data_IF_050685562694
#
_entry.id   IF_050685562694
#
_cell.length_a   1.000
_cell.length_b   1.000
_cell.length_c   1.000
_cell.angle_alpha   90.00
_cell.angle_beta   90.00
_cell.angle_gamma   90.00
#
_symmetry.space_group_name_H-M   'P 1'
#
loop_
_entity.id
_entity.type
_entity.pdbx_description
1 polymer ?
#
# COMPACT_ATOMS: atom_id res chain seq x y z
N UNK A 1 29.43 -28.52 10.39
CA UNK A 1 30.30 -28.03 9.02
C UNK A 1 29.54 -28.85 8.00
N UNK A 2 29.27 -27.64 6.73
CA UNK A 2 29.15 -27.70 5.57
C UNK A 2 28.41 -29.20 4.81
N UNK A 3 27.52 -29.66 3.92
CA UNK A 3 27.02 -28.66 2.99
C UNK A 3 25.57 -29.54 2.31
N UNK A 4 24.44 -29.61 2.67
CA UNK A 4 23.82 -28.89 1.55
C UNK A 4 23.64 -29.61 0.05
N UNK A 5 22.96 -30.37 -0.35
CA UNK A 5 22.41 -30.12 -1.81
C UNK A 5 21.39 -31.30 -1.94
N UNK A 6 20.56 -30.88 -2.73
CA UNK A 6 19.62 -31.67 -3.72
C UNK A 6 17.92 -31.75 -3.49
N UNK A 7 16.84 -30.87 -3.39
CA UNK A 7 15.95 -31.18 -3.48
C UNK A 7 15.52 -30.03 -4.92
N UNK A 8 15.78 -30.95 -6.06
CA UNK A 8 15.27 -30.44 -7.04
C UNK A 8 13.80 -30.91 -7.52
N UNK A 9 13.40 -29.18 -7.59
CA UNK A 9 11.49 -29.15 -8.23
C UNK A 9 11.99 -27.98 -9.79
N UNK A 10 11.69 -29.30 -10.43
CA UNK A 10 11.70 -28.78 -12.14
C UNK A 10 10.27 -27.06 -12.50
N UNK A 11 10.42 -26.59 -12.81
CA UNK A 11 10.35 -25.50 -14.17
C UNK A 11 10.48 -25.53 -15.48
N UNK A 12 10.37 -25.71 -16.29
CA UNK A 12 10.83 -25.59 -18.03
C UNK A 12 10.20 -24.41 -17.89
N UNK A 13 10.48 -23.49 -18.17
CA UNK A 13 10.07 -22.76 -19.23
C UNK A 13 11.53 -21.94 -20.22
N UNK A 14 11.65 -22.26 -20.99
CA UNK A 14 13.00 -22.11 -21.68
C UNK A 14 12.80 -20.39 -21.84
N UNK A 15 13.46 -19.49 -21.51
CA UNK A 15 13.63 -18.07 -22.11
C UNK A 15 14.58 -18.35 -22.97
N UNK A 16 13.95 -18.57 -24.02
CA UNK A 16 15.05 -18.05 -25.00
C UNK A 16 15.48 -16.96 -25.36
N UNK A 17 16.54 -16.90 -24.68
CA UNK A 17 17.93 -15.72 -24.57
C UNK A 17 17.92 -15.87 -26.45
N UNK A 18 17.54 -14.71 -26.69
CA UNK A 18 17.74 -14.48 -28.49
C UNK A 18 18.94 -13.44 -27.87
N UNK A 19 20.22 -14.15 -28.83
CA UNK A 19 21.76 -13.88 -28.65
C UNK A 19 21.63 -12.11 -28.83
N UNK A 20 22.45 -11.56 -28.02
CA UNK A 20 22.41 -9.61 -27.97
C UNK A 20 23.16 -9.47 -29.37
N UNK A 21 22.62 -8.79 -30.39
CA UNK A 21 23.20 -7.53 -31.40
C UNK A 21 23.16 -6.14 -30.17
N UNK A 22 24.57 -5.86 -29.49
CA UNK A 22 24.29 -4.73 -28.67
C UNK A 22 24.48 -3.58 -29.87
N UNK A 23 23.17 -3.14 -30.49
CA UNK A 23 23.79 -1.96 -31.15
C UNK A 23 22.83 -0.73 -30.77
N UNK A 24 23.23 -0.47 -29.56
CA UNK A 24 21.69 1.33 -29.00
C UNK A 24 21.95 2.14 -30.25
N UNK A 25 21.10 2.18 -31.16
CA UNK A 25 20.81 2.73 -31.82
C UNK A 25 19.55 3.89 -31.58
N UNK A 26 20.34 5.05 -30.71
CA UNK A 26 20.05 6.35 -30.31
C UNK A 26 19.68 6.95 -31.81
N UNK A 27 17.62 6.41 -31.94
CA UNK A 27 17.28 7.19 -32.94
C UNK A 27 16.71 8.68 -31.97
N UNK A 28 17.06 9.82 -32.81
CA UNK A 28 16.46 11.30 -32.42
C UNK A 28 15.02 11.12 -32.70
N UNK A 29 14.94 12.30 -31.40
CA UNK A 29 13.35 12.70 -31.35
C UNK A 29 12.75 12.96 -32.88
N UNK A 30 11.81 12.78 -33.23
CA UNK A 30 10.34 13.09 -34.11
C UNK A 30 11.10 13.11 -35.52
N UNK A 31 11.31 12.01 -36.44
CA UNK A 31 10.79 11.74 -37.39
C UNK A 31 9.33 11.21 -37.54
N UNK A 32 8.46 11.06 -38.71
CA UNK A 32 7.42 10.73 -38.81
C UNK A 32 6.80 9.26 -38.42
N UNK A 33 5.84 9.14 -38.38
CA UNK A 33 5.49 7.58 -37.37
C UNK A 33 5.72 6.25 -38.86
N UNK A 34 5.69 6.55 -39.75
CA UNK A 34 6.03 5.88 -41.09
C UNK A 34 7.08 6.43 -41.70
N UNK A 35 7.36 5.98 -42.93
CA UNK A 35 8.58 6.19 -43.85
C UNK A 35 9.20 5.17 -45.10
N UNK A 36 10.29 5.52 -46.05
CA UNK A 36 10.51 6.29 -46.27
C UNK A 36 9.34 7.46 -47.00
N UNK A 37 9.57 8.90 -47.45
CA UNK A 37 8.62 9.29 -48.19
C UNK A 37 8.67 8.43 -49.30
N UNK A 38 7.33 8.79 -49.92
CA UNK A 38 7.27 7.88 -51.35
C UNK A 38 5.96 8.68 -51.75
N UNK A 39 5.28 7.93 -53.58
CA UNK A 39 4.39 8.35 -53.68
C UNK A 39 3.08 7.70 -52.76
N UNK A 40 2.10 8.47 -52.73
CA UNK A 40 0.73 7.78 -52.62
C UNK A 40 -0.21 7.96 -53.47
N UNK A 41 -1.49 7.31 -53.34
CA UNK A 41 -2.47 6.66 -53.93
C UNK A 41 -3.66 6.48 -53.31
N UNK A 42 -4.77 6.14 -53.97
CA UNK A 42 -6.34 6.39 -53.23
C UNK A 42 -7.04 5.44 -53.76
N UNK A 43 -7.64 4.86 -53.33
CA UNK A 43 -8.74 3.32 -53.89
C UNK A 43 -9.04 3.32 -55.52
N UNK A 44 -9.39 4.68 -55.75
CA UNK A 44 -10.18 5.04 -56.70
C UNK A 44 -8.85 5.44 -57.87
N UNK A 45 -7.85 6.12 -57.87
CA UNK A 45 -6.24 5.84 -58.59
C UNK A 45 -5.17 5.11 -58.18
N UNK A 46 -5.02 3.89 -57.42
CA UNK A 46 -4.02 3.06 -57.20
C UNK A 46 -3.24 2.72 -58.27
N UNK A 47 -2.03 2.40 -57.43
CA UNK A 47 -0.09 1.96 -58.15
C UNK A 47 -0.67 1.81 -59.44
N UNK A 48 0.20 2.14 -59.94
CA UNK A 48 0.30 1.74 -61.70
C UNK A 48 1.92 0.84 -61.50
N UNK A 49 2.16 0.22 -60.06
CA UNK A 49 3.27 -0.39 -59.96
C UNK A 49 3.40 -1.15 -58.65
N UNK A 50 4.22 -2.24 -58.27
CA UNK A 50 4.29 -2.68 -56.67
C UNK A 50 4.94 -1.51 -56.06
N UNK A 51 3.93 -1.62 -55.00
CA UNK A 51 4.03 -0.32 -53.58
C UNK A 51 3.32 -0.80 -52.59
N UNK A 52 3.53 -0.69 -51.64
CA UNK A 52 3.15 -1.72 -50.05
C UNK A 52 2.53 -0.04 -49.41
N UNK A 53 1.54 -0.04 -48.96
CA UNK A 53 1.04 0.35 -47.81
C UNK A 53 0.71 2.43 -48.22
N UNK A 54 0.80 2.49 -49.04
CA UNK A 54 0.57 3.77 -49.46
C UNK A 54 -1.09 4.32 -50.25
N UNK A 55 -1.67 4.14 -49.83
CA UNK A 55 -2.91 4.15 -50.28
C UNK A 55 -3.37 5.30 -48.82
N UNK A 56 -3.98 6.53 -49.07
CA UNK A 56 -4.17 7.43 -47.93
C UNK A 56 -5.34 7.35 -47.45
N UNK A 57 -6.83 6.80 -48.67
CA UNK A 57 -8.13 6.76 -47.83
C UNK A 57 -8.68 5.27 -47.77
N UNK A 58 -7.65 4.38 -47.52
CA UNK A 58 -8.39 2.95 -47.34
C UNK A 58 -9.51 3.09 -46.40
N UNK A 59 -10.78 2.28 -46.75
CA UNK A 59 -12.00 2.33 -45.72
C UNK A 59 -11.73 1.82 -44.35
N UNK A 60 -10.49 0.82 -44.77
CA UNK A 60 -10.90 0.06 -43.48
C UNK A 60 -9.58 0.32 -42.10
N UNK A 61 -8.59 1.03 -42.36
CA UNK A 61 -7.26 1.37 -41.77
C UNK A 61 -7.17 2.96 -41.94
N UNK A 62 -7.58 3.67 -42.73
CA UNK A 62 -7.32 5.04 -43.21
C UNK A 62 -6.48 5.13 -44.02
N UNK A 63 -5.44 6.16 -43.42
CA UNK A 63 -3.82 6.23 -43.79
C UNK A 63 -3.07 4.87 -43.75
N UNK A 64 -2.86 4.08 -45.13
CA UNK A 64 -2.08 2.90 -44.86
C UNK A 64 -0.76 3.39 -44.84
N UNK A 65 -0.35 4.05 -44.64
CA UNK A 65 1.18 4.58 -44.14
C UNK A 65 1.62 4.13 -43.18
N UNK A 66 0.37 4.51 -42.02
CA UNK A 66 0.51 4.04 -40.74
C UNK A 66 -0.20 2.67 -40.55
N UNK A 67 0.79 1.74 -40.96
CA UNK A 67 0.55 0.55 -40.93
C UNK A 67 0.65 -0.53 -39.54
N UNK A 68 1.57 0.32 -38.85
CA UNK A 68 1.84 -0.74 -37.29
C UNK A 68 1.07 -0.20 -35.83
N UNK A 69 0.33 -0.69 -35.59
CA UNK A 69 -0.98 -0.17 -34.62
C UNK A 69 -0.86 -1.45 -33.58
N UNK A 70 -1.02 -1.07 -32.18
CA UNK A 70 -1.49 -1.01 -31.26
C UNK A 70 -2.46 -1.54 -30.47
N UNK A 71 -3.24 -2.39 -29.94
CA UNK A 71 -4.40 -2.87 -29.09
C UNK A 71 -4.06 -3.47 -27.71
N UNK A 72 -5.05 -3.10 -26.72
CA UNK A 72 -4.91 -4.41 -25.70
C UNK A 72 -6.01 -5.52 -26.58
N UNK A 73 -5.21 -6.41 -26.03
CA UNK A 73 -5.73 -7.99 -26.59
C UNK A 73 -7.32 -8.56 -26.05
N UNK A 74 -7.58 -9.13 -26.78
CA UNK A 74 -9.18 -9.47 -26.72
C UNK A 74 -10.17 -8.33 -26.28
N UNK A 75 -10.01 -7.19 -26.80
CA UNK A 75 -10.47 -5.93 -27.35
C UNK A 75 -10.76 -5.45 -28.25
N UNK A 76 -11.96 -4.57 -29.04
CA UNK A 76 -12.35 -4.23 -29.79
C UNK A 76 -11.90 -2.82 -29.98
N UNK A 77 -11.29 -2.82 -29.52
CA UNK A 77 -10.23 -0.67 -29.24
C UNK A 77 -9.85 -0.47 -30.60
N UNK A 78 -9.47 0.82 -31.05
CA UNK A 78 -9.10 1.22 -32.03
C UNK A 78 -7.55 1.02 -32.23
N UNK A 79 -6.65 0.62 -33.29
CA UNK A 79 -5.38 0.49 -33.28
C UNK A 79 -4.99 1.98 -32.60
N UNK A 80 -3.91 2.17 -31.99
CA UNK A 80 -3.09 3.39 -31.63
C UNK A 80 -1.87 2.61 -32.15
N UNK A 81 -1.06 4.14 -32.10
CA UNK A 81 0.19 4.76 -32.96
C UNK A 81 0.73 5.06 -31.40
N UNK A 82 0.05 5.06 -29.82
CA UNK A 82 0.85 5.20 -28.82
C UNK A 82 -0.14 4.27 -27.78
N UNK A 83 -0.05 3.16 -26.83
CA UNK A 83 -0.64 2.66 -26.01
C UNK A 83 -0.33 2.61 -24.79
N UNK A 84 -0.80 3.39 -23.67
CA UNK A 84 -0.51 3.30 -22.14
C UNK A 84 -0.77 1.53 -21.71
N UNK A 85 0.58 1.12 -21.39
CA UNK A 85 0.55 -0.62 -20.83
C UNK A 85 0.32 -0.29 -19.14
N UNK A 86 -0.70 -1.31 -18.85
CA UNK A 86 -0.50 -1.97 -17.22
C UNK A 86 -0.09 -3.25 -17.22
N UNK A 87 0.19 -3.12 -15.94
CA UNK A 87 0.93 -4.67 -15.55
C UNK A 87 -0.91 -5.83 -15.62
N UNK A 88 -0.22 -7.28 -15.62
CA UNK A 88 -1.32 -8.37 -16.05
C UNK A 88 -2.04 -8.26 -17.52
N UNK A 89 -1.82 -7.25 -18.13
CA UNK A 89 -2.57 -7.47 -19.54
C UNK A 89 -1.81 -7.59 -20.65
N UNK A 90 -2.40 -8.00 -22.02
CA UNK A 90 -1.62 -7.66 -23.00
C UNK A 90 -1.66 -7.24 -23.96
N UNK A 91 -1.04 -7.03 -24.92
CA UNK A 91 -1.57 -5.96 -25.98
C UNK A 91 -1.09 -6.63 -27.71
N UNK A 92 -1.92 -6.46 -28.67
CA UNK A 92 -1.57 -7.02 -29.74
C UNK A 92 -0.81 -5.75 -30.26
N UNK A 93 -0.10 -5.91 -30.95
CA UNK A 93 0.67 -5.31 -32.35
C UNK A 93 0.53 -5.89 -33.65
N UNK A 94 0.06 -4.98 -34.55
CA UNK A 94 -0.26 -5.51 -36.03
C UNK A 94 0.32 -4.25 -36.64
N UNK A 95 1.13 -5.15 -38.19
CA UNK A 95 1.70 -4.92 -39.19
C UNK A 95 0.12 -5.22 -40.22
N UNK A 96 -0.54 -4.07 -40.98
CA UNK A 96 -0.80 -4.12 -42.11
C UNK A 96 0.05 -4.30 -43.23
N UNK A 97 -0.33 -5.37 -44.36
CA UNK A 97 0.33 -5.81 -45.23
C UNK A 97 -0.26 -5.56 -46.29
N UNK A 98 -0.60 -4.25 -47.28
CA UNK A 98 -1.09 -4.49 -48.86
C UNK A 98 -0.55 -3.87 -50.01
N UNK A 99 0.15 -4.61 -51.02
CA UNK A 99 0.33 -4.44 -52.07
C UNK A 99 -0.29 -3.54 -53.28
N UNK A 100 -0.66 -2.30 -53.09
CA UNK A 100 -1.03 -1.56 -53.47
C UNK A 100 -1.17 -1.26 -55.57
N UNK A 101 -0.60 -2.08 -56.11
CA UNK A 101 -0.46 -2.46 -57.26
C UNK A 101 -2.03 -2.68 -57.64
N UNK A 102 -2.73 -2.14 -59.04
CA UNK A 102 -3.99 -1.89 -59.60
C UNK A 102 -4.04 -3.22 -59.88
N UNK A 103 -5.21 -3.97 -59.48
CA UNK A 103 -5.69 -5.27 -60.19
C UNK A 103 -5.80 -5.55 -61.50
N UNK A 104 -6.02 -4.79 -62.26
CA UNK A 104 -6.00 -4.79 -64.00
C UNK A 104 -4.20 -5.11 -64.16
N UNK A 105 -3.63 -4.61 -63.58
CA UNK A 105 -1.46 -4.66 -63.88
C UNK A 105 -1.70 -6.28 -64.14
N UNK A 106 -2.19 -6.80 -62.67
CA UNK A 106 -1.74 -8.24 -62.35
C UNK A 106 0.09 -8.49 -61.72
N UNK A 107 -0.04 -7.36 -61.07
CA UNK A 107 1.35 -7.31 -60.47
C UNK A 107 1.46 -7.96 -59.51
N UNK A 108 2.52 -8.69 -59.03
CA UNK A 108 2.94 -9.19 -58.20
C UNK A 108 3.95 -8.64 -57.31
N UNK A 109 4.15 -8.74 -55.86
CA UNK A 109 5.37 -8.37 -55.34
C UNK A 109 6.46 -9.40 -54.53
N UNK A 110 7.22 -9.40 -54.91
CA UNK A 110 8.30 -11.00 -54.88
C UNK A 110 9.30 -10.49 -53.64
N UNK A 111 9.51 -11.97 -52.86
CA UNK A 111 10.27 -11.87 -52.14
C UNK A 111 9.54 -11.00 -50.97
N UNK A 112 8.63 -10.79 -50.56
CA UNK A 112 8.21 -10.13 -49.56
C UNK A 112 8.50 -10.43 -47.88
N UNK A 113 9.07 -10.02 -47.62
CA UNK A 113 9.49 -9.96 -45.98
C UNK A 113 8.74 -8.87 -44.79
N UNK A 114 8.53 -9.50 -43.84
CA UNK A 114 8.11 -8.80 -42.68
C UNK A 114 8.92 -8.84 -41.57
N UNK A 115 9.54 -7.15 -40.98
CA UNK A 115 10.36 -7.88 -39.65
C UNK A 115 10.02 -6.88 -38.79
N UNK A 116 10.24 -7.00 -37.54
CA UNK A 116 9.74 -5.98 -36.23
C UNK A 116 11.08 -6.03 -35.71
N UNK A 117 11.45 -4.56 -35.09
CA UNK A 117 12.70 -4.00 -34.14
C UNK A 117 11.70 -3.99 -33.01
N UNK A 118 12.14 -5.09 -32.21
CA UNK A 118 10.91 -5.50 -30.83
C UNK A 118 12.11 -4.54 -29.69
N UNK A 119 12.45 -3.91 -28.90
CA UNK A 119 13.64 -3.66 -27.96
C UNK A 119 13.70 -4.52 -26.74
N UNK A 120 14.43 -4.96 -26.59
CA UNK A 120 14.40 -5.81 -24.97
C UNK A 120 15.12 -4.71 -24.21
N UNK A 121 15.28 -3.54 -24.29
CA UNK A 121 14.99 -2.27 -23.48
C UNK A 121 14.27 -2.18 -21.97
N UNK A 122 14.63 -1.67 -20.94
CA UNK A 122 13.98 -1.44 -19.62
C UNK A 122 13.76 -0.09 -19.75
N UNK A 123 12.26 0.48 -20.15
CA UNK A 123 12.08 2.13 -20.00
C UNK A 123 10.91 2.31 -20.05
N UNK A 124 10.19 3.91 -19.64
CA UNK A 124 9.18 3.91 -19.78
C UNK A 124 8.21 3.97 -21.12
N UNK A 125 9.08 4.37 -22.27
CA UNK A 125 9.05 4.46 -23.26
C UNK A 125 9.37 3.06 -24.12
N UNK A 126 8.85 2.41 -25.22
CA UNK A 126 9.53 1.38 -26.03
C UNK A 126 8.49 1.43 -27.33
N UNK A 127 9.62 2.29 -28.62
CA UNK A 127 9.01 1.78 -29.55
C UNK A 127 9.17 0.77 -30.37
N UNK A 128 8.22 0.01 -31.07
CA UNK A 128 7.92 -0.93 -31.94
C UNK A 128 7.82 -0.82 -33.23
N UNK A 129 8.94 -1.13 -34.43
CA UNK A 129 9.04 -0.73 -35.23
C UNK A 129 8.80 -1.95 -36.36
N UNK A 130 7.98 -1.87 -37.17
CA UNK A 130 8.10 -2.60 -38.47
C UNK A 130 8.43 -2.01 -39.84
N UNK A 131 8.94 -3.12 -40.30
CA UNK A 131 9.24 -3.07 -42.08
C UNK A 131 8.86 -3.98 -42.88
N UNK A 132 8.42 -3.64 -43.88
CA UNK A 132 7.33 -4.40 -45.12
C UNK A 132 8.39 -4.37 -46.60
N UNK A 133 8.96 -5.38 -46.71
CA UNK A 133 10.25 -4.97 -48.12
C UNK A 133 9.39 -5.97 -49.07
N UNK A 134 9.73 -6.04 -50.32
CA UNK A 134 9.86 -6.86 -51.73
C UNK A 134 11.10 -6.29 -52.46
N UNK A 135 11.50 -6.89 -53.18
CA UNK A 135 12.83 -6.72 -54.36
C UNK A 135 12.25 -6.09 -55.53
N UNK A 136 10.78 -6.15 -55.98
CA UNK A 136 10.54 -4.91 -56.97
C UNK A 136 9.56 -4.35 -56.72
N UNK A 137 9.74 -3.94 -55.46
CA UNK A 137 8.60 -2.66 -54.85
C UNK A 137 9.50 -1.53 -55.00
N UNK A 138 8.40 -0.12 -55.25
CA UNK A 138 8.96 0.99 -55.06
C UNK A 138 8.56 2.31 -53.94
N UNK A 139 8.71 1.99 -52.65
CA UNK A 139 10.44 2.00 -52.43
C UNK A 139 10.26 0.14 -52.33
N UNK A 140 11.69 -0.01 -52.43
CA UNK A 140 11.66 -1.66 -51.51
C UNK A 140 11.63 -1.68 -50.50
N UNK A 141 11.34 -1.14 -49.34
CA UNK A 141 11.01 -1.28 -48.05
C UNK A 141 10.16 0.04 -47.97
N UNK A 142 9.35 -0.10 -47.06
CA UNK A 142 8.24 0.85 -45.79
C UNK A 142 8.64 0.76 -44.50
N UNK A 143 8.66 1.64 -43.73
CA UNK A 143 8.62 1.25 -42.36
C UNK A 143 6.96 1.95 -41.59
N UNK A 144 7.19 1.29 -40.47
CA UNK A 144 6.26 2.69 -39.38
C UNK A 144 5.95 2.07 -38.31
N UNK A 145 6.18 3.09 -37.02
CA UNK A 145 6.27 2.63 -35.63
C UNK A 145 4.83 2.97 -34.77
N UNK A 146 5.17 2.23 -33.59
CA UNK A 146 3.90 2.57 -32.87
C UNK A 146 4.92 2.43 -31.28
N UNK A 147 4.30 2.91 -29.95
CA UNK A 147 4.79 3.43 -29.10
C UNK A 147 4.45 2.13 -27.66
N UNK A 148 4.63 1.70 -26.90
CA UNK A 148 4.42 1.41 -25.56
C UNK A 148 4.65 1.80 -24.52
N UNK A 149 3.35 3.10 -23.90
CA UNK A 149 4.26 3.75 -22.69
C UNK A 149 3.90 3.41 -21.07
N UNK A 150 4.40 3.69 -20.34
CA UNK A 150 3.99 3.76 -18.94
C UNK A 150 4.35 4.97 -17.89
N UNK A 151 3.81 4.69 -16.42
CA UNK A 151 3.95 5.80 -15.66
C UNK A 151 5.56 4.86 -15.00
N UNK A 152 5.54 3.67 -15.07
CA UNK A 152 6.69 2.91 -14.62
C UNK A 152 7.66 2.48 -15.59
N UNK A 153 9.17 2.09 -15.30
CA UNK A 153 9.87 1.24 -16.23
C UNK A 153 9.38 -0.21 -16.15
N UNK A 154 9.44 -1.01 -17.98
CA UNK A 154 8.95 -1.99 -18.04
C UNK A 154 9.65 -2.20 -19.27
N UNK A 155 9.75 -3.68 -19.53
CA UNK A 155 10.09 -4.44 -20.93
C UNK A 155 8.93 -5.12 -22.02
N UNK A 156 9.43 -5.53 -22.64
CA UNK A 156 8.22 -6.31 -23.47
C UNK A 156 8.50 -7.77 -23.86
N UNK A 157 7.47 -8.93 -23.57
CA UNK A 157 7.82 -10.04 -23.54
C UNK A 157 7.02 -10.39 -24.32
N UNK A 158 7.28 -11.27 -25.99
CA UNK A 158 6.50 -11.56 -26.65
C UNK A 158 5.89 -13.13 -26.18
N UNK A 159 4.46 -13.33 -26.52
CA UNK A 159 3.75 -14.61 -25.81
C UNK A 159 3.58 -15.47 -26.90
N UNK A 160 4.45 -16.60 -26.66
CA UNK A 160 4.77 -17.79 -27.54
C UNK A 160 4.14 -18.34 -28.69
N UNK A 161 4.28 -18.40 -29.67
CA UNK A 161 2.83 -19.20 -30.67
C UNK A 161 1.97 -17.75 -30.97
N UNK A 162 2.20 -16.67 -30.53
CA UNK A 162 1.14 -15.71 -31.14
C UNK A 162 1.59 -14.85 -32.86
N UNK A 163 2.46 -15.08 -33.32
CA UNK A 163 2.76 -14.34 -34.02
C UNK A 163 2.33 -15.00 -35.65
N UNK A 164 1.07 -14.50 -35.96
CA UNK A 164 0.16 -14.94 -37.31
C UNK A 164 0.43 -13.66 -38.14
N UNK A 165 0.62 -14.08 -39.43
CA UNK A 165 -0.19 -13.83 -40.57
C UNK A 165 -1.34 -14.35 -41.45
N UNK A 166 -2.69 -13.13 -41.15
CA UNK A 166 -3.90 -13.23 -41.80
C UNK A 166 -4.18 -12.41 -42.99
N UNK A 167 -5.17 -13.40 -43.74
CA UNK A 167 -5.06 -12.63 -44.97
C UNK A 167 -6.42 -13.39 -45.37
N UNK A 168 -7.35 -12.77 -46.75
CA UNK A 168 -8.18 -13.67 -47.33
C UNK A 168 -7.96 -15.15 -47.76
N UNK A 169 -6.95 -15.56 -47.62
CA UNK A 169 -6.89 -16.63 -48.21
C UNK A 169 -6.97 -17.56 -46.73
N UNK A 170 -6.48 -17.14 -45.90
CA UNK A 170 -6.43 -17.96 -44.69
C UNK A 170 -6.94 -16.96 -43.40
N UNK A 171 -8.01 -16.90 -42.93
CA UNK A 171 -8.84 -16.65 -41.80
C UNK A 171 -8.10 -17.30 -40.63
N UNK A 172 -7.66 -18.17 -40.63
CA UNK A 172 -7.01 -19.12 -39.34
C UNK A 172 -5.51 -18.56 -38.76
N UNK A 173 -4.99 -17.76 -39.70
CA UNK A 173 -3.81 -17.37 -39.87
C UNK A 173 -3.36 -17.78 -40.33
N UNK A 174 -1.51 -17.80 -40.94
CA UNK A 174 -0.13 -18.69 -41.09
C UNK A 174 0.59 -18.10 -39.77
N UNK A 175 0.96 -19.45 -39.49
CA UNK A 175 2.24 -19.54 -38.49
C UNK A 175 3.68 -18.63 -38.61
N UNK A 176 4.16 -17.56 -37.87
CA UNK A 176 5.23 -16.48 -38.94
C UNK A 176 6.62 -17.11 -37.94
N UNK A 177 7.45 -17.61 -38.08
CA UNK A 177 8.42 -18.22 -37.36
C UNK A 177 9.47 -16.70 -36.80
N UNK A 178 10.16 -16.80 -35.48
CA UNK A 178 10.40 -15.38 -34.55
C UNK A 178 11.51 -14.70 -35.33
N UNK A 179 12.32 -15.37 -36.59
CA UNK A 179 12.96 -14.75 -37.46
C UNK A 179 12.66 -13.04 -38.06
N UNK A 180 11.13 -13.36 -37.81
CA UNK A 180 10.42 -11.51 -37.63
C UNK A 180 10.82 -10.52 -37.07
N UNK A 181 11.59 -11.26 -35.63
CA UNK A 181 12.10 -10.60 -35.00
C UNK A 181 13.67 -9.80 -35.10
N UNK A 182 13.78 -9.97 -36.42
CA UNK A 182 15.71 -10.16 -36.86
C UNK A 182 15.58 -9.67 -37.94
N UNK A 183 17.04 -9.21 -38.50
CA UNK A 183 16.93 -8.34 -39.62
C UNK A 183 16.78 -9.07 -41.06
N UNK A 184 16.91 -10.35 -40.78
CA UNK A 184 16.08 -11.37 -42.11
C UNK A 184 14.78 -10.96 -42.25
N UNK A 185 13.71 -10.90 -41.12
CA UNK A 185 12.30 -11.22 -41.52
C UNK A 185 11.73 -12.22 -41.42
N UNK A 186 10.91 -12.55 -41.66
CA UNK A 186 10.08 -13.74 -42.22
C UNK A 186 9.02 -13.42 -43.40
N UNK A 187 9.20 -14.25 -44.07
CA UNK A 187 8.89 -14.07 -45.95
C UNK A 187 7.22 -14.49 -45.90
N UNK A 188 6.29 -13.43 -46.16
CA UNK A 188 4.94 -13.14 -46.54
C UNK A 188 4.72 -13.93 -48.03
N UNK A 189 3.37 -14.01 -47.97
CA UNK A 189 2.81 -14.47 -49.21
C UNK A 189 1.04 -14.73 -48.92
N UNK A 190 0.17 -15.28 -50.03
CA UNK A 190 -1.13 -15.26 -50.07
C UNK A 190 -1.90 -16.18 -50.07
N UNK A 191 -1.35 -17.37 -50.66
CA UNK A 191 -1.99 -18.63 -50.17
C UNK A 191 -0.80 -19.57 -49.30
N UNK A 192 0.61 -19.17 -49.58
CA UNK A 192 1.77 -19.62 -49.02
C UNK A 192 2.63 -18.72 -48.52
N UNK A 193 3.86 -18.80 -47.52
CA UNK A 193 4.41 -17.78 -47.31
C UNK A 193 5.37 -18.06 -48.11
N UNK A 194 5.61 -18.01 -49.33
CA UNK A 194 6.60 -18.00 -50.89
C UNK A 194 7.33 -16.79 -50.62
N UNK A 195 7.16 -15.65 -50.18
CA UNK A 195 7.16 -14.49 -50.75
C UNK A 195 6.32 -13.69 -52.12
N UNK A 196 5.65 -13.83 -52.41
CA UNK A 196 4.48 -13.91 -53.49
C UNK A 196 3.03 -13.09 -52.47
N UNK A 197 3.07 -11.61 -53.12
CA UNK A 197 1.46 -11.30 -52.80
C UNK A 197 1.50 -10.59 -54.28
N UNK A 198 0.10 -10.99 -54.24
CA UNK A 198 -0.59 -10.49 -55.68
C UNK A 198 -0.96 -8.89 -55.38
N UNK A 199 -1.14 -8.01 -56.59
CA UNK A 199 -1.69 -6.35 -55.99
C UNK A 199 -3.36 -6.41 -56.42
N UNK A 200 -4.08 -5.20 -55.05
CA UNK A 200 -5.10 -5.34 -54.69
C UNK A 200 -5.70 -5.66 -53.68
N UNK A 201 -7.03 -5.26 -52.93
CA UNK A 201 -7.57 -5.35 -51.86
C UNK A 201 -7.73 -6.50 -51.06
N UNK A 202 -8.09 -7.80 -52.20
CA UNK A 202 -8.60 -9.16 -51.67
C UNK A 202 -6.75 -9.55 -51.45
N UNK A 203 -5.88 -9.29 -51.79
CA UNK A 203 -4.49 -9.97 -50.86
C UNK A 203 -4.18 -9.64 -49.90
N UNK A 204 -4.79 -8.37 -49.34
CA UNK A 204 -4.25 -7.21 -47.90
C UNK A 204 -4.51 -8.45 -46.98
N UNK A 205 -3.18 -7.90 -45.84
CA UNK A 205 -3.42 -8.94 -45.01
C UNK A 205 -2.47 -8.18 -43.78
N UNK A 206 -2.60 -9.19 -42.56
CA UNK A 206 -2.45 -8.51 -41.14
C UNK A 206 -1.29 -9.29 -40.27
N UNK A 207 -0.06 -8.88 -40.28
CA UNK A 207 0.62 -9.69 -39.65
C UNK A 207 0.51 -9.36 -37.95
N UNK A 208 0.35 -10.03 -37.05
CA UNK A 208 -0.07 -10.28 -35.95
C UNK A 208 1.01 -10.71 -35.02
N UNK A 209 1.50 -10.01 -33.61
CA UNK A 209 1.86 -10.52 -32.59
C UNK A 209 1.56 -10.39 -31.06
N UNK A 210 1.30 -10.93 -29.90
CA UNK A 210 1.29 -10.62 -28.97
C UNK A 210 2.27 -10.03 -28.03
N UNK A 211 2.05 -8.90 -26.88
CA UNK A 211 3.06 -8.53 -26.06
C UNK A 211 2.66 -8.64 -24.44
N UNK A 212 3.24 -9.28 -23.57
CA UNK A 212 2.90 -8.99 -22.01
C UNK A 212 3.96 -7.88 -21.26
N UNK A 213 3.46 -6.57 -20.98
CA UNK A 213 4.34 -5.94 -20.47
C UNK A 213 4.91 -6.28 -19.55
N UNK A 214 6.64 -6.36 -18.57
CA UNK A 214 6.96 -6.59 -17.69
C UNK A 214 7.66 -5.70 -17.04
N UNK A 215 6.69 -5.60 -16.11
CA UNK A 215 7.34 -4.29 -15.04
C UNK A 215 8.13 -4.84 -13.64
N UNK A 216 9.08 -4.11 -13.16
CA UNK A 216 9.63 -4.65 -11.94
C UNK A 216 8.54 -5.03 -10.76
N UNK A 217 8.85 -6.30 -10.04
CA UNK A 217 8.38 -6.95 -8.88
C UNK A 217 8.28 -5.41 -8.18
N UNK A 218 7.36 -4.94 -7.31
CA UNK A 218 7.58 -4.51 -6.05
C UNK A 218 7.13 -4.61 -4.95
N UNK A 219 7.39 -5.26 -3.95
CA UNK A 219 6.63 -5.61 -2.86
C UNK A 219 6.20 -4.26 -2.09
N UNK A 220 5.03 -4.85 -1.18
CA UNK A 220 5.00 -3.41 -0.77
C UNK A 220 3.41 -3.74 0.07
N UNK A 221 3.06 -3.18 0.63
CA UNK A 221 1.96 -3.58 2.33
C UNK A 221 1.36 -2.58 3.27
N UNK A 222 0.31 -2.66 3.35
CA UNK A 222 -0.36 -1.96 4.52
C UNK A 222 -0.77 -2.32 5.87
N UNK A 223 -0.60 -1.73 7.07
CA UNK A 223 -1.06 -2.57 7.83
C UNK A 223 -2.10 -1.13 8.37
N UNK A 224 -2.65 -1.70 9.52
CA UNK A 224 -3.19 -0.23 10.54
C UNK A 224 -4.37 -1.36 11.93
N UNK A 225 -4.09 -0.44 12.71
CA UNK A 225 -4.48 -0.60 14.32
C UNK A 225 -5.42 0.22 14.86
N UNK A 226 -6.24 -0.74 15.34
CA UNK A 226 -7.63 0.33 15.77
C UNK A 226 -8.00 -0.43 17.06
N UNK A 227 -8.87 0.03 18.26
CA UNK A 227 -9.49 -0.34 19.41
C UNK A 227 -10.83 -0.50 19.42
N UNK A 228 -11.29 -1.11 20.24
CA UNK A 228 -13.10 -1.17 20.66
C UNK A 228 -13.32 -1.42 21.86
N UNK A 229 -14.18 -1.20 22.64
CA UNK A 229 -14.59 -1.67 23.57
C UNK A 229 -14.57 -3.72 23.23
N UNK A 230 -14.56 -4.11 24.57
CA UNK A 230 -14.50 -5.46 24.42
C UNK A 230 -16.62 -6.22 23.78
N UNK A 231 -16.13 -6.60 22.50
CA UNK A 231 -17.42 -7.45 21.92
C UNK A 231 -18.10 -6.42 21.42
N UNK A 232 -17.69 -5.07 21.51
CA UNK A 232 -18.71 -4.16 20.53
C UNK A 232 -18.71 -4.15 18.82
N UNK A 233 -16.85 -4.79 18.08
CA UNK A 233 -16.45 -3.82 16.87
C UNK A 233 -16.74 -2.75 16.25
N UNK A 234 -16.55 -1.98 17.48
CA UNK A 234 -16.81 -0.01 17.08
C UNK A 234 -15.18 0.21 16.94
N UNK A 235 -14.53 0.24 15.84
CA UNK A 235 -13.28 -0.06 15.55
C UNK A 235 -12.84 1.76 15.41
N UNK A 236 -11.90 2.11 16.56
CA UNK A 236 -11.49 3.52 16.48
C UNK A 236 -9.78 3.77 16.78
N UNK A 237 -9.32 4.88 16.24
CA UNK A 237 -7.79 5.29 16.86
C UNK A 237 -7.37 5.28 18.32
N UNK A 238 -8.92 5.80 18.81
CA UNK A 238 -8.59 6.26 20.39
C UNK A 238 -10.01 5.42 21.15
N UNK A 239 -9.96 5.11 22.09
CA UNK A 239 -10.94 4.92 22.84
C UNK A 239 -10.69 5.03 24.43
N UNK A 240 -12.07 5.87 24.88
CA UNK A 240 -12.02 5.92 26.32
C UNK A 240 -12.42 4.92 26.87
N UNK A 241 -11.73 4.23 28.07
CA UNK A 241 -11.78 3.28 28.79
C UNK A 241 -11.75 3.42 30.34
N UNK A 242 -12.88 2.74 30.96
CA UNK A 242 -12.79 2.61 32.56
C UNK A 242 -11.22 1.78 33.10
N UNK A 243 -10.70 2.32 34.52
CA UNK A 243 -10.32 1.51 35.05
C UNK A 243 -10.85 -0.24 35.29
N UNK A 244 -10.27 -0.90 35.28
CA UNK A 244 -10.23 -2.25 34.70
C UNK A 244 -11.13 -2.77 33.49
N UNK A 245 -11.29 -2.33 32.79
CA UNK A 245 -12.16 -2.61 31.69
C UNK A 245 -11.29 -3.19 30.43
N UNK A 246 -11.87 -4.45 29.77
CA UNK A 246 -11.67 -5.19 28.62
C UNK A 246 -11.54 -4.33 27.11
N UNK A 247 -10.45 -3.92 26.64
CA UNK A 247 -10.70 -3.45 25.62
C UNK A 247 -10.13 -4.69 24.57
N UNK A 248 -10.37 -4.64 23.08
CA UNK A 248 -10.46 -5.37 21.33
C UNK A 248 -9.59 -4.56 21.04
N UNK A 249 -8.38 -4.92 19.97
CA UNK A 249 -7.67 -4.46 19.31
C UNK A 249 -7.60 -5.22 17.74
N UNK A 250 -7.73 -4.39 17.20
CA UNK A 250 -7.91 -5.10 15.75
C UNK A 250 -6.86 -4.38 14.43
N UNK A 251 -6.03 -5.75 14.24
CA UNK A 251 -5.17 -5.42 13.28
C UNK A 251 -5.18 -5.75 11.99
N UNK A 252 -4.84 -4.77 10.82
CA UNK A 252 -5.21 -5.54 9.40
C UNK A 252 -3.99 -5.43 8.71
N UNK A 253 -3.61 -6.20 7.79
CA UNK A 253 -2.98 -6.46 6.92
C UNK A 253 -3.72 -6.55 5.25
N UNK A 254 -2.96 -5.95 4.01
CA UNK A 254 -3.05 -5.74 2.84
C UNK A 254 -1.82 -6.04 2.54
N UNK A 255 -1.82 -6.47 1.45
CA UNK A 255 -0.37 -6.60 -0.25
C UNK A 255 -1.19 -5.73 -1.12
N UNK A 256 -0.48 -4.64 -0.88
CA UNK A 256 0.02 -3.60 -2.03
C UNK A 256 0.44 -3.53 -3.15
N UNK A 257 1.44 -4.39 -2.99
CA UNK A 257 1.99 -5.02 -3.78
C UNK A 257 1.98 -5.49 -5.36
N UNK A 258 3.34 -5.90 -6.03
CA UNK A 258 3.15 -6.67 -6.85
C UNK A 258 3.53 -8.33 -6.63
N UNK A 259 4.04 -8.79 -5.77
CA UNK A 259 4.68 -9.87 -5.47
C UNK A 259 4.02 -10.68 -4.28
N UNK A 260 3.88 -12.18 -4.60
CA UNK A 260 3.56 -12.62 -3.21
C UNK A 260 3.91 -12.41 -1.55
N UNK A 261 3.86 -12.27 -0.76
CA UNK A 261 4.42 -12.12 0.45
C UNK A 261 3.73 -13.55 1.61
N UNK A 262 5.17 -13.53 2.01
CA UNK A 262 5.09 -15.02 2.67
C UNK A 262 5.37 -14.59 4.00
N UNK A 263 5.06 -15.73 5.24
CA UNK A 263 5.18 -15.29 6.48
C UNK A 263 4.85 -14.12 6.68
N UNK A 264 3.70 -13.92 6.96
CA UNK A 264 3.61 -12.62 7.02
C UNK A 264 2.71 -12.54 8.72
N UNK A 265 4.33 -11.96 9.30
CA UNK A 265 3.91 -12.14 11.01
C UNK A 265 3.43 -11.18 11.90
N UNK A 266 2.26 -11.05 12.71
CA UNK A 266 1.83 -9.89 13.55
C UNK A 266 2.19 -9.96 14.93
N UNK A 267 2.88 -8.97 15.34
CA UNK A 267 3.11 -8.34 16.88
C UNK A 267 2.46 -7.33 17.29
N UNK A 268 2.18 -7.41 18.86
CA UNK A 268 2.13 -6.18 19.42
C UNK A 268 2.83 -5.69 20.37
N UNK A 269 2.81 -4.60 20.69
CA UNK A 269 4.05 -4.56 22.59
C UNK A 269 2.69 -3.34 23.08
N UNK A 270 1.96 -4.12 24.21
CA UNK A 270 0.99 -3.42 25.03
C UNK A 270 2.25 -2.49 25.63
N UNK A 271 1.52 -1.36 26.34
CA UNK A 271 2.02 -0.49 26.91
C UNK A 271 2.15 -0.84 28.42
N UNK A 272 2.77 -0.52 29.39
CA UNK A 272 2.31 -0.12 30.73
C UNK A 272 1.22 -0.26 31.24
N UNK A 273 0.48 -0.81 32.29
CA UNK A 273 -0.90 -0.46 32.76
C UNK A 273 -2.19 -1.73 31.75
N UNK A 274 -1.50 -2.33 30.81
CA UNK A 274 -2.58 -2.97 30.00
C UNK A 274 -1.90 -4.68 30.01
N UNK A 275 -2.50 -5.55 30.57
CA UNK A 275 -2.63 -6.82 30.06
C UNK A 275 -3.03 -7.42 29.52
N UNK A 276 -2.72 -8.48 28.68
CA UNK A 276 -2.72 -9.50 27.17
C UNK A 276 -4.01 -10.63 28.28
N UNK A 277 -5.09 -10.73 27.53
CA UNK A 277 -6.11 -11.80 27.56
C UNK A 277 -5.94 -13.10 27.17
N UNK A 278 -5.10 -13.68 27.87
CA UNK A 278 -4.98 -15.05 27.36
C UNK A 278 -5.90 -16.01 26.60
N UNK A 279 -5.50 -16.81 25.41
CA UNK A 279 -6.51 -17.49 24.25
C UNK A 279 -7.63 -16.28 23.70
N UNK A 280 -7.39 -15.02 23.88
CA UNK A 280 -8.06 -14.18 23.44
C UNK A 280 -7.96 -13.72 22.20
N UNK A 281 -6.66 -14.34 21.23
CA UNK A 281 -6.09 -14.38 19.66
C UNK A 281 -6.82 -15.11 18.52
N UNK A 282 -7.72 -14.31 18.20
CA UNK A 282 -7.65 -14.64 16.64
C UNK A 282 -7.68 -14.35 15.45
N UNK A 283 -6.91 -14.72 14.27
CA UNK A 283 -7.02 -13.82 13.16
C UNK A 283 -8.00 -14.30 11.81
N UNK A 284 -8.16 -13.63 10.86
CA UNK A 284 -9.39 -13.97 9.48
C UNK A 284 -8.30 -13.70 8.37
N UNK A 285 -8.84 -14.93 7.28
CA UNK A 285 -8.43 -14.31 5.97
C UNK A 285 -9.44 -14.99 4.84
N UNK A 286 -9.42 -14.86 3.73
CA UNK A 286 -10.02 -15.77 2.44
C UNK A 286 -10.28 -17.02 2.71
N UNK A 287 -9.70 -17.60 3.63
CA UNK A 287 -9.90 -19.00 4.08
C UNK A 287 -10.66 -19.03 4.76
N UNK A 288 -10.81 -18.34 6.07
CA UNK A 288 -11.27 -18.44 7.19
C UNK A 288 -11.38 -16.80 7.19
N UNK A 289 -12.73 -17.00 7.08
CA UNK A 289 -13.70 -15.56 7.02
C UNK A 289 -13.73 -14.96 8.40
N UNK A 290 -14.94 -15.86 9.05
CA UNK A 290 -14.96 -16.19 10.44
C UNK A 290 -14.32 -15.85 11.51
N UNK A 291 -12.33 -16.19 11.44
CA UNK A 291 -11.49 -16.08 12.26
C UNK A 291 -11.08 -17.58 12.78
N UNK A 292 -9.54 -17.61 13.29
CA UNK A 292 -9.06 -18.99 13.89
C UNK A 292 -8.70 -18.06 15.02
N UNK A 293 -8.56 -19.43 15.78
CA UNK A 293 -8.25 -19.48 17.31
C UNK A 293 -6.54 -19.25 17.05
N UNK A 294 -5.92 -18.27 17.48
CA UNK A 294 -4.35 -18.28 17.41
C UNK A 294 -3.93 -18.77 18.47
N UNK A 295 -2.33 -18.43 18.43
CA UNK A 295 -1.46 -18.82 19.93
C UNK A 295 -1.33 -17.40 20.63
N UNK A 296 -1.40 -17.33 21.99
CA UNK A 296 -1.25 -16.32 22.36
C UNK A 296 0.22 -15.52 22.85
N UNK A 297 1.11 -15.37 21.40
CA UNK A 297 2.45 -15.12 21.49
C UNK A 297 2.36 -13.96 20.55
N UNK A 298 0.72 -13.38 20.38
CA UNK A 298 0.47 -11.81 19.66
C UNK A 298 1.57 -10.75 20.52
N UNK A 299 1.45 -10.60 21.92
CA UNK A 299 2.57 -9.74 22.72
C UNK A 299 3.88 -10.40 23.06
N UNK A 300 4.47 -11.43 22.07
CA UNK A 300 5.80 -12.06 22.45
C UNK A 300 6.57 -12.47 21.18
N UNK A 301 6.75 -13.43 20.90
CA UNK A 301 7.31 -14.13 19.40
C UNK A 301 6.69 -13.39 18.25
N UNK A 302 4.99 -13.08 17.90
CA UNK A 302 4.30 -12.93 17.07
C UNK A 302 3.40 -13.94 16.92
N UNK A 303 2.68 -13.76 15.82
CA UNK A 303 2.24 -14.88 15.05
C UNK A 303 2.13 -14.92 13.53
N UNK A 304 2.24 -15.79 13.14
CA UNK A 304 2.28 -16.41 11.26
C UNK A 304 0.95 -16.16 10.83
N UNK A 305 0.47 -15.67 10.12
CA UNK A 305 -0.95 -15.94 9.18
C UNK A 305 -0.63 -16.54 7.99
N UNK A 306 -0.10 -16.49 7.39
CA UNK A 306 0.78 -17.62 6.21
C UNK A 306 0.86 -16.18 4.81
N UNK A 307 0.81 -16.57 3.74
CA UNK A 307 0.98 -16.06 2.64
C UNK A 307 0.14 -15.46 1.83
N UNK A 308 0.13 -14.44 1.34
CA UNK A 308 -0.90 -13.53 0.82
C UNK A 308 -0.50 -12.94 -0.95
N UNK A 309 -1.06 -13.32 -1.93
CA UNK A 309 -1.01 -12.96 -3.24
C UNK A 309 -1.16 -11.49 -2.97
N UNK A 310 -0.72 -10.32 -3.97
CA UNK A 310 -0.57 -8.99 -4.58
C UNK A 310 -2.87 -9.03 -4.44
N UNK A 311 -2.90 -7.83 -3.63
CA UNK A 311 -4.34 -7.65 -3.22
C UNK A 311 -5.34 -8.46 -1.95
N UNK A 312 -4.58 -9.71 -1.85
CA UNK A 312 -5.07 -10.61 -0.45
C UNK A 312 -4.43 -9.49 1.08
N UNK A 313 -5.63 -9.94 1.87
CA UNK A 313 -5.31 -9.48 3.24
C UNK A 313 -5.66 -10.52 4.46
N UNK A 314 -4.86 -10.19 5.71
CA UNK A 314 -5.32 -10.26 6.31
C UNK A 314 -5.99 -9.29 7.87
N UNK A 315 -6.67 -10.52 8.95
CA UNK A 315 -6.90 -9.41 10.14
C UNK A 315 -6.43 -10.19 11.09
N UNK A 316 -6.11 -9.55 12.93
CA UNK A 316 -6.25 -10.06 13.76
C UNK A 316 -6.51 -9.58 14.76
N UNK A 317 -7.18 -10.15 15.97
CA UNK A 317 -8.03 -9.64 17.04
C UNK A 317 -7.64 -9.94 18.19
N UNK A 318 -7.29 -9.65 18.92
CA UNK A 318 -6.97 -10.02 20.46
C UNK A 318 -7.53 -8.61 21.66
N UNK A 319 -7.52 -9.40 23.05
CA UNK A 319 -8.20 -8.44 23.58
C UNK A 319 -6.83 -8.13 24.83
N UNK A 320 -6.90 -6.79 25.30
CA UNK A 320 -6.31 -6.41 26.71
C UNK A 320 -7.03 -6.08 27.98
N UNK A 321 -6.49 -6.30 29.17
CA UNK A 321 -7.54 -5.27 30.15
C UNK A 321 -6.46 -4.16 30.85
N UNK A 322 -7.41 -2.85 30.74
CA UNK A 322 -6.72 -1.81 31.32
C UNK A 322 -6.04 -1.77 33.01
N UNK A 323 -5.37 -1.45 33.36
CA UNK A 323 -4.97 -1.78 35.10
C UNK A 323 -6.36 -1.35 35.48
N UNK A 324 -6.40 -1.99 37.10
CA UNK A 324 -6.91 -1.43 37.98
C UNK A 324 -6.68 0.18 38.66
N UNK A 325 -7.96 1.07 39.07
CA UNK A 325 -7.80 2.27 39.50
C UNK A 325 -6.86 2.76 40.34
N UNK A 326 -6.09 1.50 41.17
CA UNK A 326 -4.85 2.09 42.12
C UNK A 326 -3.33 1.88 41.22
N UNK A 327 -3.24 0.78 40.27
CA UNK A 327 -2.21 1.23 39.51
C UNK A 327 -2.15 2.35 38.85
N UNK A 328 -3.07 3.10 37.93
CA UNK A 328 -3.12 4.13 37.37
C UNK A 328 -2.51 5.60 37.82
N UNK A 329 -1.91 6.03 37.25
CA UNK A 329 -1.35 7.64 37.68
C UNK A 329 -2.70 8.17 37.80
N UNK A 330 -2.68 9.74 38.89
CA UNK A 330 -3.67 10.28 39.48
C UNK A 330 -3.89 11.25 37.90
N UNK A 331 -5.48 11.30 37.99
CA UNK A 331 -5.88 12.55 36.82
C UNK A 331 -5.55 11.27 35.43
N UNK A 332 -5.48 11.97 33.91
CA UNK A 332 -5.75 11.61 32.73
C UNK A 332 -4.54 10.52 32.66
N UNK A 333 -4.76 9.33 31.87
CA UNK A 333 -3.58 8.43 31.55
C UNK A 333 -3.94 8.25 29.97
N UNK A 334 -2.93 8.06 29.09
CA UNK A 334 -3.24 7.42 28.07
C UNK A 334 -2.36 6.10 27.74
N UNK A 335 -2.61 5.36 27.38
CA UNK A 335 -2.43 3.91 26.85
C UNK A 335 -2.21 3.91 25.87
N UNK A 336 -0.81 3.75 24.86
CA UNK A 336 -0.54 3.83 23.82
C UNK A 336 0.18 2.71 23.10
N UNK A 337 -0.77 1.66 22.97
CA UNK A 337 -0.06 0.61 21.85
C UNK A 337 -0.27 0.47 20.47
N UNK A 338 1.29 -0.08 20.65
CA UNK A 338 1.88 0.16 19.02
C UNK A 338 1.62 -1.65 18.58
N UNK A 339 1.42 -1.95 17.27
CA UNK A 339 1.70 -3.28 16.97
C UNK A 339 2.35 -3.05 15.38
N UNK A 340 2.91 -4.31 15.14
CA UNK A 340 3.86 -4.09 14.02
C UNK A 340 3.60 -5.90 12.47
N UNK A 341 3.73 -5.59 11.58
CA UNK A 341 3.28 -6.02 10.64
C UNK A 341 4.50 -6.83 9.46
N UNK A 342 4.77 -7.91 9.71
CA UNK A 342 6.28 -7.84 9.10
C UNK A 342 6.11 -9.03 7.98
N UNK A 343 6.18 -9.42 6.90
CA UNK A 343 6.97 -10.07 6.01
C UNK A 343 7.87 -10.53 5.49
N UNK A 344 7.98 -11.83 5.39
CA UNK A 344 9.36 -12.38 5.08
C UNK A 344 10.13 -11.94 4.18
N UNK A 345 11.15 -11.12 4.70
CA UNK A 345 12.29 -10.40 3.56
C UNK A 345 11.45 -8.77 3.35
N UNK A 346 11.27 -8.51 4.35
CA UNK A 346 10.66 -7.21 4.17
C UNK A 346 10.89 -6.63 5.51
N UNK A 347 10.76 -5.20 6.00
CA UNK A 347 11.18 -4.60 6.88
C UNK A 347 9.58 -4.53 7.57
N UNK A 348 9.75 -4.36 9.06
CA UNK A 348 8.06 -3.99 9.63
C UNK A 348 7.11 -2.69 9.00
N UNK A 349 5.88 -2.64 9.30
CA UNK A 349 5.14 -1.77 9.45
C UNK A 349 4.80 -1.67 10.42
N UNK A 350 4.37 -1.00 11.13
CA UNK A 350 3.53 -0.39 12.54
C UNK A 350 2.45 0.73 12.69
N UNK A 351 1.86 0.57 13.43
CA UNK A 351 0.71 1.41 13.99
C UNK A 351 -0.09 1.59 15.46
N UNK A 352 -0.64 2.39 15.41
CA UNK A 352 -0.69 2.74 17.00
C UNK A 352 -2.09 3.19 17.33
N UNK A 353 -2.78 2.28 18.40
CA UNK A 353 -3.98 2.55 19.00
C UNK A 353 -3.99 3.08 20.78
N UNK A 354 -4.96 4.38 20.85
CA UNK A 354 -4.75 4.60 22.09
C UNK A 354 -6.03 4.34 22.77
N UNK A 355 -5.87 3.66 24.40
CA UNK A 355 -6.86 3.58 24.94
C UNK A 355 -6.55 5.11 26.20
N UNK A 356 -7.68 5.42 26.56
CA UNK A 356 -7.80 6.92 27.17
C UNK A 356 -8.48 6.57 28.46
N UNK A 357 -7.97 6.94 29.87
CA UNK A 357 -8.85 6.28 30.95
C UNK A 357 -8.07 7.53 32.18
N UNK A 358 -9.32 7.78 33.05
CA UNK A 358 -9.12 8.76 34.04
C UNK A 358 -8.85 7.92 35.29
N UNK A 359 -8.39 8.19 36.47
CA UNK A 359 -8.11 8.07 37.69
C UNK A 359 -8.69 9.67 38.53
N UNK A 360 -10.24 9.64 39.10
CA UNK A 360 -10.57 10.63 40.18
C UNK A 360 -9.46 10.18 41.15
N UNK A 361 -9.10 11.58 41.45
CA UNK A 361 -8.72 11.49 42.68
C UNK A 361 -9.18 12.61 43.62
N UNK A 362 -9.91 11.56 44.93
CA UNK A 362 -10.12 12.35 45.96
C UNK A 362 -8.97 13.53 46.29
N UNK A 363 -8.48 14.55 46.54
CA UNK A 363 -7.53 15.36 46.99
C UNK A 363 -7.44 14.85 48.72
N UNK A 364 -6.50 14.56 49.02
CA UNK A 364 -6.39 14.15 50.44
C UNK A 364 -6.62 15.35 50.80
N UNK A 365 -7.90 15.34 52.40
CA UNK A 365 -7.37 16.13 53.44
C UNK A 365 -7.03 16.24 54.93
N UNK A 366 -6.04 16.93 55.26
CA UNK A 366 -5.93 17.14 56.37
C UNK A 366 -6.60 17.85 57.29
N UNK A 367 -5.99 17.38 59.12
CA UNK A 367 -6.88 18.95 59.73
C UNK A 367 -6.37 20.29 59.51
N UNK A 368 -6.89 21.20 59.48
CA UNK A 368 -6.50 22.51 59.79
C UNK A 368 -7.07 23.50 60.99
N UNK A 369 -5.99 24.33 61.25
CA UNK A 369 -7.04 25.40 62.18
C UNK A 369 -7.35 26.42 60.87
N UNK A 370 -8.67 27.00 61.18
CA UNK A 370 -9.05 28.51 60.44
C UNK A 370 -8.84 29.41 61.35
N UNK A 371 -7.86 30.16 61.20
CA UNK A 371 -7.39 31.32 62.24
C UNK A 371 -8.51 32.39 61.90
N UNK A 372 -9.96 32.63 60.82
CA UNK A 372 -11.03 33.62 60.95
C UNK A 372 -12.22 32.46 61.95
N UNK A 373 -12.75 31.57 61.50
CA UNK A 373 -13.33 31.37 62.78
C UNK A 373 -13.46 30.73 63.25
N UNK A 374 -11.99 30.06 64.03
CA UNK A 374 -11.40 29.40 65.16
C UNK A 374 -11.33 28.02 65.47
N UNK A 375 -11.94 27.64 64.42
CA UNK A 375 -12.45 25.91 64.21
C UNK A 375 -11.30 24.89 63.65
N UNK A 376 -11.18 24.13 63.63
CA UNK A 376 -10.57 22.33 63.06
C UNK A 376 -11.42 22.47 61.90
N UNK A 377 -11.10 22.36 60.27
CA UNK A 377 -11.50 22.09 59.24
C UNK A 377 -10.91 21.47 58.52
N UNK A 378 -11.25 19.89 58.17
CA UNK A 378 -10.60 19.04 57.27
C UNK A 378 -10.64 20.05 55.51
N UNK A 379 -9.31 20.39 55.51
CA UNK A 379 -8.51 20.95 54.29
C UNK A 379 -8.15 20.13 53.41
N UNK A 380 -7.86 20.64 52.28
CA UNK A 380 -7.04 20.14 50.67
C UNK A 380 -5.92 19.94 51.04
N UNK A 381 -5.06 18.55 51.14
CA UNK A 381 -3.48 18.79 51.62
C UNK A 381 -2.56 19.36 49.99
N UNK A 382 -2.15 20.26 51.14
CA UNK A 382 -1.32 21.56 50.27
C UNK A 382 -1.82 22.74 50.41
N UNK A 383 -3.16 23.21 51.00
CA UNK A 383 -3.62 24.02 51.60
C UNK A 383 -3.80 24.65 52.83
N UNK A 384 -3.48 23.48 53.59
CA UNK A 384 -3.35 23.43 55.07
C UNK A 384 -2.45 24.97 55.97
N UNK A 385 -1.52 25.98 54.95
CA UNK A 385 -0.86 26.45 55.42
C UNK A 385 -1.48 27.92 54.47
N UNK A 386 -2.27 27.79 53.65
CA UNK A 386 -2.72 29.30 52.94
C UNK A 386 -3.97 29.85 53.88
N UNK A 387 -3.72 30.99 53.82
CA UNK A 387 -4.97 31.92 54.87
C UNK A 387 -6.18 31.68 54.09
N UNK A 388 -7.19 31.43 55.33
CA UNK A 388 -7.30 31.44 56.70
C UNK A 388 -6.75 30.56 57.31
N UNK A 389 -5.67 29.19 56.57
CA UNK A 389 -5.55 28.01 57.27
C UNK A 389 -4.14 27.88 57.76
N UNK A 390 -3.87 27.52 58.60
CA UNK A 390 -2.12 27.20 59.41
C UNK A 390 -2.73 25.42 59.99
N UNK A 391 -1.25 25.10 59.94
CA UNK A 391 -1.29 23.81 60.92
C UNK A 391 -1.13 23.72 62.20
N UNK A 392 -1.10 25.01 62.67
CA UNK A 392 -0.97 25.34 64.08
C UNK A 392 -2.09 25.18 64.81
N UNK A 393 -2.99 23.64 65.29
CA UNK A 393 -4.01 24.00 66.00
C UNK A 393 -4.19 24.17 66.95
N UNK A 394 -3.22 24.64 67.58
CA UNK A 394 -3.86 25.64 69.17
C UNK A 394 -4.18 26.92 68.68
N UNK A 395 -3.87 27.77 67.35
CA UNK A 395 -4.72 28.62 66.86
C UNK A 395 -6.18 28.93 67.20
N UNK A 396 -6.48 27.34 67.10
CA UNK A 396 -7.96 27.15 67.61
C UNK A 396 -8.72 26.38 68.52
N UNK A 397 -7.51 26.53 69.82
CA UNK A 397 -7.91 25.57 70.75
C UNK A 397 -8.68 26.97 71.15
N UNK A 398 -9.65 26.52 72.10
CA UNK A 398 -10.79 27.48 73.04
C UNK A 398 -9.64 27.88 73.61
N UNK A 399 -9.88 29.52 73.72
CA UNK A 399 -9.06 29.93 74.81
C UNK A 399 -9.86 30.08 76.46
N UNK A 400 -8.58 29.99 76.97
CA UNK A 400 -8.61 29.93 78.64
C UNK A 400 -9.55 29.98 79.18
N UNK A 401 -10.86 30.14 79.95
CA UNK A 401 -11.72 30.39 80.32
C UNK A 401 -10.77 31.49 81.72
N UNK A 402 -10.94 32.41 81.73
CA UNK A 402 -10.52 33.50 82.65
C UNK A 402 -11.25 34.02 83.32
N UNK A 403 -10.73 33.75 85.00
CA UNK A 403 -11.74 34.37 86.35
C UNK A 403 -10.89 34.86 87.10
N UNK A 404 -11.35 35.44 87.97
CA UNK A 404 -10.97 36.81 89.09
C UNK A 404 -10.84 35.52 90.16
N UNK A 405 -9.55 34.85 90.94
CA UNK A 405 -9.03 34.21 91.55
C UNK A 405 -8.34 34.95 92.65
N UNK A 406 -8.52 34.21 94.27
CA UNK A 406 -7.48 34.33 95.47
C UNK A 406 -5.95 33.43 94.94
N UNK A 407 -5.13 34.25 95.08
CA UNK A 407 -3.70 32.88 94.75
C UNK A 407 -3.40 32.80 96.63
N UNK A 408 -3.90 32.20 96.78
CA UNK A 408 -3.70 31.39 98.36
C UNK A 408 -2.09 31.43 99.13
N UNK A 409 -1.11 31.37 98.55
CA UNK A 409 -0.32 31.65 98.40
C UNK A 409 0.48 32.97 99.41
N UNK A 410 -0.01 34.09 97.92
CA UNK A 410 0.49 35.02 98.36
C UNK A 410 -0.58 35.61 99.01
N UNK A 411 -1.98 35.44 99.46
CA UNK A 411 -2.77 36.31 99.93
C UNK A 411 -3.36 37.46 98.90
N UNK A 412 -3.66 37.52 97.52
CA UNK A 412 -3.65 38.27 96.73
C UNK A 412 -4.90 37.97 95.57
N UNK A 413 -5.64 38.93 95.79
CA UNK A 413 -6.95 38.52 94.25
C UNK A 413 -5.65 39.14 93.33
N UNK A 414 -5.95 37.73 92.41
CA UNK A 414 -5.39 38.14 90.66
C UNK A 414 -6.44 37.84 90.25
N UNK A 415 -6.54 38.64 88.86
CA UNK A 415 -7.60 38.44 87.61
C UNK A 415 -7.00 37.79 86.72
N UNK A 416 -7.66 37.40 85.97
CA UNK A 416 -7.57 36.80 84.44
C UNK A 416 -6.61 35.86 84.83
N UNK A 417 -6.67 34.62 85.96
CA UNK A 417 -6.49 33.67 86.27
C UNK A 417 -6.86 32.40 85.40
N UNK A 418 -6.39 31.39 84.58
CA UNK A 418 -7.07 30.76 83.81
C UNK A 418 -7.70 29.70 84.86
N UNK A 419 -8.90 29.12 84.74
CA UNK A 419 -10.06 28.51 85.43
C UNK A 419 -9.35 27.23 85.81
N UNK A 420 -8.38 26.61 84.56
CA UNK A 420 -7.69 25.25 85.11
C UNK A 420 -6.82 25.16 86.22
N UNK A 421 -6.50 26.64 86.35
CA UNK A 421 -5.58 26.40 87.93
C UNK A 421 -6.24 26.36 88.73
N UNK A 422 -7.70 27.15 88.84
CA UNK A 422 -8.47 26.69 90.71
C UNK A 422 -8.55 25.21 91.05
N UNK A 423 -7.79 24.90 92.24
CA UNK A 423 -7.51 23.55 92.47
C UNK A 423 -8.16 23.95 93.63
N UNK A 424 -7.88 25.01 94.46
CA UNK A 424 -8.20 25.38 96.12
C UNK A 424 -7.12 24.87 96.96
N UNK A 425 -5.74 24.84 96.30
CA UNK A 425 -4.62 24.60 97.23
C UNK A 425 -3.56 26.01 96.67
N UNK A 426 -3.57 26.16 95.48
CA UNK A 426 -3.03 27.14 94.79
C UNK A 426 -3.81 28.53 94.44
N UNK A 427 -4.87 28.19 93.78
CA UNK A 427 -5.89 29.50 93.61
C UNK A 427 -7.15 29.21 94.15
N UNK A 428 -8.38 29.79 94.35
CA UNK A 428 -9.28 29.65 94.43
C UNK A 428 -10.50 30.77 94.27
N UNK A 429 -11.57 30.51 93.83
CA UNK A 429 -12.57 31.50 93.37
C UNK A 429 -13.20 32.19 94.72
N UNK A 430 -13.14 31.33 95.77
CA UNK A 430 -13.22 32.00 96.79
C UNK A 430 -12.61 33.28 97.36
N UNK A 431 -12.95 34.32 97.09
CA UNK A 431 -11.96 35.66 97.52
C UNK A 431 -11.82 36.36 98.61
N UNK A 432 -12.51 35.71 99.31
CA UNK A 432 -12.98 35.83 101.21
C UNK A 432 -11.60 35.31 101.38
N UNK A 433 -10.64 34.22 100.99
CA UNK A 433 -9.61 33.32 101.65
C UNK A 433 -8.33 34.48 101.63
N UNK A 434 -8.26 35.85 100.44
CA UNK A 434 -7.37 36.66 100.42
C UNK A 434 -8.01 37.91 101.23
#
# INVERSE_FOLDING_TARGET
MKAVFNAVKRSPRLVALVAAVSGAVLVPAMLMAWGPDRATFTIQNPSDHVTFNSITDNPNIGDERNFVGIRENNTSGLWQDSQAVQPGKEYVVRMYVHNNASANLGLVAQNVTASFNLPTTTAKSIQVQGFLRATNANPAEVYDHANFTASENFNLAVVPGSIKYYNNANGNGFSIPETVFTNSGAKLGYDKMDGNIPGCFQYDGYLTFIVKPQFAATPDFTMSKLVSKHGENKWVDTYAAQPGETVDYLLQYKNTGTTQQDNVTFHDKLPTNMTYVAGSTTYGNAKNPNGLKASDNITGAGINVGSYAPGANAWVIFSAKVAAKDALACGANTLHNVASVTPAGQNPKEDSADVTTTKDCVPEKVKACNTTTGKIEDVEKGKENTAPYTTDLSKCAPKPELVTACNLKTKKIEYNVDKSKIDNVNYTLDLDKC
#
